data_IF_143147587802
#
_entry.id   IF_143147587802
#
_cell.length_a   1.000
_cell.length_b   1.000
_cell.length_c   1.000
_cell.angle_alpha   90.00
_cell.angle_beta   90.00
_cell.angle_gamma   90.00
#
_symmetry.space_group_name_H-M   'P 1'
#
loop_
_entity.id
_entity.type
_entity.pdbx_description
1 polymer ?
#
# COMPACT_ATOMS: atom_id res chain seq x y z
N UNK A 1 -4.03 22.44 32.79
CA UNK A 1 -5.72 21.58 32.99
C UNK A 1 -6.80 21.65 32.22
N UNK A 2 -6.81 20.94 31.34
CA UNK A 2 -7.38 20.03 30.29
C UNK A 2 -8.74 19.38 30.92
N UNK A 3 -10.05 19.29 31.34
CA UNK A 3 -10.66 18.65 31.46
C UNK A 3 -11.35 18.07 30.20
N UNK A 4 -10.82 16.56 29.82
CA UNK A 4 -11.70 15.57 28.81
C UNK A 4 -12.91 15.30 29.79
N UNK A 5 -14.33 15.63 28.93
CA UNK A 5 -15.13 14.97 29.16
C UNK A 5 -15.03 13.65 28.61
N UNK A 6 -15.49 12.59 29.98
CA UNK A 6 -16.25 10.96 30.09
C UNK A 6 -17.59 11.08 28.89
N UNK A 7 -17.04 10.44 27.81
CA UNK A 7 -17.82 9.69 26.65
C UNK A 7 -18.01 8.40 26.62
N UNK A 8 -18.83 7.68 27.22
CA UNK A 8 -19.31 6.20 26.74
C UNK A 8 -18.44 5.66 25.63
N UNK A 9 -18.89 6.45 24.07
CA UNK A 9 -18.28 6.32 23.02
C UNK A 9 -17.32 5.80 23.23
N UNK A 10 -16.37 6.24 24.13
CA UNK A 10 -15.01 6.21 23.99
C UNK A 10 -13.99 4.56 24.67
N UNK A 11 -15.59 4.25 25.30
CA UNK A 11 -15.09 2.47 26.29
C UNK A 11 -15.85 1.69 25.18
N UNK A 12 -16.58 2.00 24.52
CA UNK A 12 -17.10 1.19 23.22
C UNK A 12 -16.11 0.81 22.17
N UNK A 13 -15.56 2.12 21.64
CA UNK A 13 -14.71 1.96 20.91
C UNK A 13 -13.51 1.05 21.58
N UNK A 14 -13.10 1.44 22.52
CA UNK A 14 -12.04 0.44 22.88
C UNK A 14 -12.58 -0.89 23.23
N UNK A 15 -13.62 -1.25 23.74
CA UNK A 15 -13.96 -2.49 23.90
C UNK A 15 -13.66 -3.05 22.51
N UNK A 16 -14.37 -2.38 21.54
CA UNK A 16 -14.65 -2.96 19.98
C UNK A 16 -12.92 -3.53 19.73
N UNK A 17 -11.94 -2.31 19.55
CA UNK A 17 -10.21 -2.20 19.26
C UNK A 17 -9.98 -3.81 20.01
N UNK A 18 -9.89 -3.64 21.55
CA UNK A 18 -9.44 -4.94 22.43
C UNK A 18 -10.01 -6.21 21.71
N UNK A 19 -11.69 -6.61 20.93
CA UNK A 19 -12.08 -7.45 20.70
C UNK A 19 -11.34 -8.02 19.70
N UNK A 20 -11.07 -7.14 18.95
CA UNK A 20 -10.78 -7.21 17.50
C UNK A 20 -8.84 -7.48 17.35
N UNK A 21 -8.52 -7.09 18.43
CA UNK A 21 -7.12 -7.68 18.59
C UNK A 21 -7.07 -8.74 18.68
N UNK A 22 -7.64 -9.42 19.68
CA UNK A 22 -7.82 -10.84 20.23
C UNK A 22 -8.49 -11.87 18.78
N UNK A 23 -9.32 -11.25 18.02
CA UNK A 23 -9.58 -12.23 17.22
C UNK A 23 -8.66 -11.97 16.00
N UNK A 24 -7.79 -11.45 16.06
CA UNK A 24 -6.75 -10.71 14.87
C UNK A 24 -5.57 -11.68 14.83
N UNK A 25 -5.17 -12.28 16.50
CA UNK A 25 -3.86 -13.11 16.12
C UNK A 25 -4.16 -14.58 15.60
N UNK A 26 -5.45 -14.92 15.51
CA UNK A 26 -5.66 -16.39 15.67
C UNK A 26 -5.94 -16.31 13.98
N UNK A 27 -6.49 -14.97 13.48
CA UNK A 27 -6.50 -15.12 12.28
C UNK A 27 -5.73 -15.01 11.45
N UNK A 28 -4.62 -14.21 12.09
CA UNK A 28 -3.17 -14.33 11.42
C UNK A 28 -2.32 -16.10 11.71
N UNK A 29 -2.55 -16.41 12.45
CA UNK A 29 -1.62 -17.81 12.53
C UNK A 29 -2.94 -18.95 11.86
N UNK A 30 -4.25 -18.64 11.55
CA UNK A 30 -5.07 -19.31 10.42
C UNK A 30 -4.93 -19.55 9.38
N UNK A 31 -4.21 -18.16 8.67
CA UNK A 31 -4.74 -17.32 7.52
C UNK A 31 -5.55 -17.18 6.83
N UNK A 32 -6.30 -16.72 8.02
CA UNK A 32 -8.37 -16.45 7.65
C UNK A 32 -8.47 -14.90 6.58
N UNK A 33 -7.48 -14.82 5.82
CA UNK A 33 -7.35 -13.59 5.20
C UNK A 33 -7.07 -13.95 3.73
N UNK A 34 -8.19 -13.14 2.65
CA UNK A 34 -8.31 -13.24 1.59
C UNK A 34 -7.27 -12.01 0.61
N UNK A 35 -6.23 -12.37 -0.57
CA UNK A 35 -5.87 -11.18 -1.21
C UNK A 35 -6.78 -10.88 -2.56
N UNK A 36 -7.43 -9.54 -2.43
CA UNK A 36 -8.02 -8.98 -3.94
C UNK A 36 -6.99 -8.27 -4.55
N UNK A 37 -7.39 -8.45 -5.74
CA UNK A 37 -6.04 -8.37 -6.81
C UNK A 37 -7.41 -6.49 -7.56
N UNK A 38 -6.76 -5.21 -7.30
CA UNK A 38 -7.29 -4.17 -8.02
C UNK A 38 -6.94 -4.00 -9.25
N UNK A 39 -7.47 -4.14 -10.73
CA UNK A 39 -6.55 -3.42 -11.95
C UNK A 39 -6.31 -2.27 -11.61
N UNK A 40 -4.67 -2.06 -12.25
CA UNK A 40 -4.76 -1.11 -12.80
C UNK A 40 -4.81 -0.90 -13.96
N UNK A 41 -5.06 0.31 -14.44
CA UNK A 41 -5.43 0.36 -15.75
C UNK A 41 -4.91 1.34 -16.57
N UNK A 42 -3.63 1.04 -17.86
CA UNK A 42 -3.35 2.10 -18.83
C UNK A 42 -3.94 2.99 -19.46
N UNK A 43 -4.49 4.45 -19.15
CA UNK A 43 -5.05 5.13 -19.96
C UNK A 43 -5.13 5.37 -21.32
N UNK A 44 -3.33 5.03 -21.78
CA UNK A 44 -3.71 5.20 -23.26
C UNK A 44 -3.25 3.91 -24.04
N UNK A 45 -3.40 2.60 -23.52
CA UNK A 45 -3.36 1.53 -24.28
C UNK A 45 -5.04 0.27 -23.95
N UNK A 46 -5.45 1.59 -23.09
CA UNK A 46 -7.44 0.99 -22.08
C UNK A 46 -6.63 -0.62 -21.49
N UNK A 47 -5.81 -0.91 -21.24
CA UNK A 47 -5.00 -2.27 -20.94
C UNK A 47 -4.76 -2.30 -18.95
N UNK A 48 -5.16 -3.53 -18.60
CA UNK A 48 -4.44 -3.47 -17.36
C UNK A 48 -2.85 -4.09 -17.72
N UNK A 49 -2.31 -3.20 -16.53
CA UNK A 49 -0.82 -3.26 -16.81
C UNK A 49 -0.25 -3.55 -15.32
N UNK A 50 -1.12 -3.36 -14.13
CA UNK A 50 -0.80 -3.88 -12.75
C UNK A 50 -2.12 -4.01 -12.11
N UNK A 51 -1.69 -5.07 -11.20
CA UNK A 51 -2.53 -5.08 -9.90
C UNK A 51 -2.22 -4.64 -8.75
N UNK A 52 -3.27 -3.95 -7.69
CA UNK A 52 -2.91 -3.60 -6.28
C UNK A 52 -3.54 -4.99 -5.60
N UNK A 53 -2.49 -5.51 -4.70
CA UNK A 53 -3.13 -6.38 -3.38
C UNK A 53 -3.82 -6.09 -2.20
N UNK A 54 -5.03 -6.03 -2.23
CA UNK A 54 -5.77 -5.72 -1.33
C UNK A 54 -6.49 -6.67 -0.17
N UNK A 55 -6.01 -6.52 0.86
CA UNK A 55 -6.08 -7.83 1.83
C UNK A 55 -7.21 -7.61 2.62
N UNK A 56 -8.01 -8.25 2.62
CA UNK A 56 -9.77 -8.46 2.94
C UNK A 56 -9.29 -9.80 4.45
N UNK A 57 -10.57 -8.98 5.25
CA UNK A 57 -10.14 -10.11 6.00
C UNK A 57 -12.06 -10.67 6.65
N UNK A 58 -12.57 -12.37 5.53
CA UNK A 58 -13.94 -12.48 6.03
C UNK A 58 -13.88 -12.99 6.93
N UNK A 59 -15.27 -12.89 7.43
CA UNK A 59 -15.82 -13.73 8.46
C UNK A 59 -16.74 -14.86 8.32
N UNK A 60 -17.08 -15.53 9.50
CA UNK A 60 -17.85 -16.62 9.12
C UNK A 60 -19.38 -16.51 8.73
N UNK A 61 -19.62 -15.23 9.48
CA UNK A 61 -21.10 -15.03 8.81
C UNK A 61 -21.58 -14.23 7.33
N UNK A 62 -20.07 -14.74 6.63
CA UNK A 62 -20.29 -14.01 5.20
C UNK A 62 -19.93 -12.18 5.41
N UNK A 63 -19.72 -11.28 6.74
CA UNK A 63 -19.31 -10.54 6.45
C UNK A 63 -17.80 -9.99 6.03
N UNK A 64 -17.25 -9.10 5.61
CA UNK A 64 -15.98 -8.71 5.48
C UNK A 64 -15.94 -7.67 6.89
N UNK A 65 -14.46 -7.61 7.08
CA UNK A 65 -13.85 -6.57 7.66
C UNK A 65 -12.89 -5.77 6.66
N UNK A 66 -12.65 -4.47 6.77
CA UNK A 66 -12.28 -3.75 5.81
C UNK A 66 -10.79 -3.19 6.69
N UNK A 67 -9.29 -3.13 5.76
CA UNK A 67 -8.22 -3.05 6.16
C UNK A 67 -8.29 -1.58 7.09
N UNK A 68 -8.95 -0.50 6.83
CA UNK A 68 -9.06 0.69 7.30
C UNK A 68 -9.33 0.37 8.99
N UNK A 69 -10.06 -0.90 9.68
CA UNK A 69 -10.44 -1.47 10.83
C UNK A 69 -9.39 -2.33 11.23
N UNK A 70 -8.64 -3.15 10.74
CA UNK A 70 -7.36 -4.05 11.15
C UNK A 70 -5.80 -3.64 11.27
N UNK A 71 -6.01 -3.19 9.77
CA UNK A 71 -4.57 -2.60 9.44
C UNK A 71 -3.50 -1.95 10.88
N UNK A 72 -4.31 -0.93 11.18
CA UNK A 72 -3.47 -0.17 12.80
C UNK A 72 -3.49 -0.94 13.65
N UNK A 73 -4.47 -1.58 13.82
CA UNK A 73 -4.19 -2.80 15.13
C UNK A 73 -3.34 -3.42 14.76
N UNK A 74 -3.12 -4.04 13.60
CA UNK A 74 -2.06 -5.17 13.31
C UNK A 74 -0.22 -4.44 13.53
N UNK A 75 -0.84 -3.13 12.95
CA UNK A 75 0.73 -2.36 13.28
C UNK A 75 1.23 -2.00 14.64
N UNK A 76 -0.30 -1.96 15.80
CA UNK A 76 0.24 -1.41 16.94
C UNK A 76 0.66 -2.64 17.40
N UNK A 77 -0.25 -4.09 16.97
CA UNK A 77 -0.06 -4.79 18.00
C UNK A 77 1.07 -5.93 17.70
N UNK A 78 2.18 -5.44 16.26
CA UNK A 78 3.14 -6.37 15.74
C UNK A 78 2.57 -7.19 14.50
N UNK A 79 1.62 -7.82 14.70
CA UNK A 79 1.20 -8.70 13.35
C UNK A 79 0.98 -8.01 12.20
N UNK A 80 1.62 -7.14 11.25
CA UNK A 80 1.71 -6.79 10.65
C UNK A 80 2.56 -6.88 9.97
N UNK A 81 4.21 -7.37 10.50
CA UNK A 81 4.65 -8.17 10.43
C UNK A 81 4.67 -9.83 9.12
N UNK A 82 4.16 -10.50 10.48
CA UNK A 82 3.68 -11.64 9.58
C UNK A 82 2.70 -11.44 9.05
N UNK A 83 1.54 -10.74 8.74
CA UNK A 83 0.61 -10.52 7.63
C UNK A 83 1.36 -10.13 6.11
N UNK A 84 1.98 -8.70 7.08
CA UNK A 84 2.96 -8.50 5.99
C UNK A 84 3.65 -9.63 4.64
N UNK A 85 4.20 -10.30 5.56
CA UNK A 85 4.94 -11.27 4.52
C UNK A 85 4.25 -12.18 3.73
N UNK A 86 2.84 -12.89 4.50
CA UNK A 86 2.24 -13.26 3.63
C UNK A 86 1.75 -12.79 2.71
N UNK A 87 1.25 -12.10 2.95
CA UNK A 87 0.49 -10.94 1.74
C UNK A 87 1.50 -11.01 0.29
N UNK A 88 3.05 -10.63 0.40
CA UNK A 88 3.94 -10.58 -0.33
C UNK A 88 4.23 -11.81 -0.76
N UNK A 89 4.21 -13.24 0.26
CA UNK A 89 4.01 -14.18 -0.69
C UNK A 89 2.92 -14.27 -1.74
N UNK A 90 1.73 -14.12 -1.14
CA UNK A 90 0.40 -14.57 -2.20
C UNK A 90 0.25 -13.91 -3.17
N UNK A 91 0.86 -12.43 -3.21
CA UNK A 91 0.60 -11.42 -4.25
C UNK A 91 1.97 -11.69 -5.35
N UNK A 92 3.08 -12.17 -5.00
CA UNK A 92 4.37 -12.61 -5.84
C UNK A 92 4.03 -14.12 -6.60
N UNK A 93 3.50 -15.22 -5.87
CA UNK A 93 2.56 -16.37 -6.28
C UNK A 93 1.29 -15.99 -7.36
N UNK A 94 0.79 -15.01 -7.24
CA UNK A 94 -0.51 -14.92 -7.73
C UNK A 94 0.36 -14.31 -9.21
N UNK A 95 0.80 -13.40 -9.07
CA UNK A 95 1.16 -12.37 -10.41
C UNK A 95 2.49 -13.75 -11.06
N UNK A 96 3.13 -14.50 -10.34
CA UNK A 96 3.83 -15.58 -11.34
C UNK A 96 2.87 -16.24 -12.02
N UNK A 97 1.69 -16.88 -11.67
CA UNK A 97 1.11 -17.83 -12.31
C UNK A 97 0.29 -16.91 -13.38
N UNK A 98 -0.36 -15.89 -13.11
CA UNK A 98 -0.73 -15.13 -14.00
C UNK A 98 0.33 -15.02 -15.55
N UNK A 99 1.86 -14.92 -15.32
CA UNK A 99 2.81 -14.85 -16.15
C UNK A 99 2.57 -16.09 -17.07
N UNK A 100 2.42 -17.49 -16.65
CA UNK A 100 2.36 -18.79 -16.87
C UNK A 100 0.51 -18.92 -17.69
N UNK A 101 0.14 -17.53 -17.55
CA UNK A 101 -0.91 -17.71 -18.08
C UNK A 101 -1.67 -16.72 -19.66
N UNK A 102 -0.16 -16.30 -19.65
CA UNK A 102 0.23 -15.39 -20.47
C UNK A 102 -0.13 -13.86 -20.25
N UNK A 103 -0.50 -13.61 -19.38
CA UNK A 103 0.28 -11.97 -18.72
C UNK A 103 1.33 -11.83 -18.17
N UNK A 104 2.65 -11.57 -19.07
CA UNK A 104 3.77 -11.64 -18.82
C UNK A 104 4.26 -10.57 -18.60
N UNK A 105 3.53 -9.51 -18.23
CA UNK A 105 4.06 -7.75 -18.46
C UNK A 105 2.96 -7.21 -17.35
N UNK A 106 2.45 -8.12 -16.56
CA UNK A 106 1.68 -7.80 -15.28
C UNK A 106 2.70 -7.45 -14.29
N UNK A 107 2.64 -6.78 -13.57
CA UNK A 107 3.26 -6.37 -12.54
C UNK A 107 1.82 -6.10 -11.24
N UNK A 108 2.58 -6.92 -9.93
CA UNK A 108 1.72 -6.52 -8.64
C UNK A 108 2.28 -5.83 -7.72
N UNK A 109 1.60 -4.96 -7.19
CA UNK A 109 1.65 -3.84 -5.97
C UNK A 109 1.33 -4.04 -4.90
N UNK A 110 2.39 -3.58 -4.07
CA UNK A 110 1.79 -4.48 -2.59
C UNK A 110 2.09 -3.38 -1.08
N UNK A 111 1.12 -2.84 -0.60
CA UNK A 111 1.31 -1.58 0.29
C UNK A 111 2.03 -2.10 1.43
N UNK A 112 3.12 -1.56 2.20
CA UNK A 112 4.01 -1.56 3.44
C UNK A 112 4.11 -0.51 4.11
N UNK A 113 3.68 -1.32 5.84
CA UNK A 113 3.71 -0.65 6.80
C UNK A 113 5.19 -0.06 7.52
N UNK A 114 5.20 1.05 8.01
CA UNK A 114 6.33 1.61 8.52
C UNK A 114 6.74 0.75 9.85
N UNK A 115 5.97 0.16 10.53
CA UNK A 115 6.58 -1.07 11.43
C UNK A 115 6.84 -2.52 10.87
N UNK A 116 6.92 -2.29 9.48
CA UNK A 116 7.49 -3.95 8.67
C UNK A 116 8.85 -3.36 8.97
N UNK A 117 9.68 -2.27 8.33
CA UNK A 117 11.16 -1.92 8.62
C UNK A 117 11.95 -2.19 10.33
N UNK A 118 10.65 -2.19 11.28
CA UNK A 118 11.18 -1.42 12.72
C UNK A 118 12.47 -3.00 12.69
N UNK A 119 12.12 -4.43 12.66
CA UNK A 119 13.21 -5.16 12.91
C UNK A 119 14.68 -5.32 11.98
N UNK A 120 14.11 -4.57 10.60
CA UNK A 120 15.44 -5.13 10.01
C UNK A 120 15.19 -6.18 8.78
N UNK A 121 13.93 -6.85 9.30
CA UNK A 121 13.83 -8.38 8.22
C UNK A 121 13.41 -8.35 6.96
N UNK A 122 12.86 -6.98 6.74
CA UNK A 122 12.33 -6.74 5.49
C UNK A 122 12.65 -7.28 4.03
N UNK A 123 14.19 -6.66 3.90
CA UNK A 123 14.79 -7.01 2.57
C UNK A 123 14.76 -8.73 2.43
N UNK A 124 15.09 -9.39 3.74
CA UNK A 124 15.27 -10.81 3.45
C UNK A 124 13.65 -10.93 3.14
N UNK A 125 12.77 -11.01 3.96
CA UNK A 125 11.41 -11.51 3.43
C UNK A 125 10.81 -11.14 2.10
N UNK A 126 11.36 -9.81 1.28
CA UNK A 126 11.28 -9.38 -0.17
C UNK A 126 11.39 -10.75 -0.70
N UNK A 127 13.17 -11.01 -0.94
CA UNK A 127 13.54 -11.63 -1.32
C UNK A 127 13.52 -13.27 -1.70
N UNK A 128 12.90 -13.56 -0.30
CA UNK A 128 12.42 -14.91 0.10
C UNK A 128 10.83 -14.94 -0.67
N UNK A 129 9.62 -14.25 -0.61
CA UNK A 129 8.94 -14.29 -1.50
C UNK A 129 8.99 -13.99 -3.18
N UNK A 130 9.83 -13.14 -3.45
CA UNK A 130 10.54 -13.50 -4.82
C UNK A 130 10.82 -14.69 -5.05
N UNK A 131 12.02 -15.02 -4.29
CA UNK A 131 12.30 -17.18 -4.66
C UNK A 131 11.24 -17.76 -4.53
N UNK A 132 10.60 -17.91 -3.83
CA UNK A 132 9.28 -18.87 -3.65
C UNK A 132 8.47 -19.02 -4.87
N UNK A 133 7.97 -17.56 -5.13
CA UNK A 133 7.51 -17.48 -6.04
C UNK A 133 8.03 -17.62 -7.77
N UNK A 134 9.34 -17.92 -7.53
CA UNK A 134 10.17 -17.67 -8.87
C UNK A 134 9.87 -16.71 -9.87
N UNK A 135 8.88 -15.23 -9.36
CA UNK A 135 8.44 -13.57 -10.02
C UNK A 135 10.13 -13.23 -10.06
N UNK A 136 10.35 -12.91 -11.21
CA UNK A 136 10.88 -12.06 -11.67
C UNK A 136 10.82 -10.46 -10.85
N UNK A 137 12.37 -9.80 -10.00
CA UNK A 137 11.99 -8.63 -8.97
C UNK A 137 11.18 -7.22 -10.00
N UNK A 138 11.76 -7.15 -11.21
CA UNK A 138 10.86 -5.89 -11.65
C UNK A 138 9.40 -5.84 -11.82
N UNK A 139 8.72 -7.05 -11.57
CA UNK A 139 7.50 -7.60 -11.66
C UNK A 139 6.42 -7.38 -10.13
N UNK A 140 7.63 -7.12 -9.14
CA UNK A 140 6.84 -6.75 -8.12
C UNK A 140 7.14 -5.34 -7.64
N UNK A 141 6.39 -4.51 -7.06
CA UNK A 141 6.11 -2.94 -7.03
C UNK A 141 5.59 -3.00 -5.51
N UNK A 142 6.39 -2.20 -5.25
CA UNK A 142 5.98 -1.92 -2.93
C UNK A 142 5.68 -0.86 -2.79
N UNK A 143 4.62 -0.22 -2.87
CA UNK A 143 3.97 1.07 -2.13
C UNK A 143 4.30 1.52 -0.67
N UNK A 144 4.50 2.94 -0.78
CA UNK A 144 5.10 3.67 0.55
C UNK A 144 4.21 4.92 0.68
N UNK A 145 3.99 5.11 1.75
CA UNK A 145 3.14 6.25 1.88
C UNK A 145 4.89 7.10 2.27
N UNK A 146 4.56 8.59 2.13
CA UNK A 146 5.33 9.44 2.05
C UNK A 146 5.67 9.66 3.75
N UNK A 147 4.99 9.01 4.85
CA UNK A 147 5.63 8.98 5.96
C UNK A 147 6.92 7.73 6.39
N UNK A 148 6.89 7.19 5.73
CA UNK A 148 8.03 5.79 5.49
C UNK A 148 9.11 6.94 4.95
N UNK A 149 9.12 7.66 3.75
CA UNK A 149 9.92 7.96 3.42
C UNK A 149 10.52 9.06 4.04
N UNK A 150 9.85 9.41 5.05
CA UNK A 150 10.50 11.15 5.80
C UNK A 150 10.99 10.39 6.75
N UNK A 151 11.17 9.14 6.95
CA UNK A 151 12.13 8.33 8.54
C UNK A 151 13.44 8.64 8.19
N UNK A 152 14.23 10.15 8.72
CA UNK A 152 15.87 10.00 8.46
C UNK A 152 16.45 9.05 9.31
N UNK A 153 16.22 8.09 10.42
CA UNK A 153 16.97 7.52 10.95
C UNK A 153 17.56 5.94 10.83
N UNK A 154 17.98 6.09 9.60
CA UNK A 154 19.03 5.54 8.88
C UNK A 154 18.96 3.47 8.79
N UNK A 155 17.98 3.33 9.71
CA UNK A 155 17.56 2.03 9.29
C UNK A 155 16.44 1.20 8.26
N UNK A 156 15.80 2.47 8.12
CA UNK A 156 14.75 2.40 6.78
C UNK A 156 15.15 2.56 5.48
N UNK A 157 16.40 4.00 5.12
CA UNK A 157 16.55 3.97 4.18
C UNK A 157 17.65 3.09 3.38
N UNK A 158 18.81 2.33 4.62
CA UNK A 158 19.34 0.92 3.95
C UNK A 158 18.44 -0.62 3.33
N UNK A 159 17.25 -0.02 4.31
CA UNK A 159 16.68 -1.31 4.02
C UNK A 159 16.06 -1.11 2.30
N UNK A 160 15.39 0.01 2.14
CA UNK A 160 15.03 0.35 0.80
C UNK A 160 15.95 0.41 0.03
N UNK A 161 17.54 0.50 0.21
CA UNK A 161 18.44 0.40 -0.70
C UNK A 161 18.80 -1.22 -0.93
N UNK A 162 18.84 -2.06 0.23
CA UNK A 162 18.91 -3.45 0.00
C UNK A 162 17.46 -4.34 -1.02
N UNK A 163 16.20 -3.77 -0.76
CA UNK A 163 15.14 -4.42 -1.28
C UNK A 163 15.75 -3.51 -3.24
N UNK A 164 15.80 -2.67 -3.56
CA UNK A 164 15.86 -2.11 -4.53
C UNK A 164 17.00 -2.85 -5.37
N UNK A 165 18.23 -3.44 -4.65
CA UNK A 165 19.18 -3.49 -5.14
C UNK A 165 18.89 -5.30 -5.91
N UNK A 166 17.54 -5.81 -5.38
CA UNK A 166 17.05 -7.05 -5.74
C UNK A 166 16.47 -6.62 -7.12
N UNK A 167 16.43 -5.42 -7.35
CA UNK A 167 15.74 -4.93 -8.72
C UNK A 167 14.05 -4.68 -8.46
N UNK A 168 13.45 -4.77 -7.42
CA UNK A 168 11.88 -4.68 -7.08
C UNK A 168 11.68 -2.72 -7.19
N UNK A 169 10.82 -2.35 -7.69
CA UNK A 169 10.39 -1.04 -7.92
C UNK A 169 8.88 -0.31 -7.18
N UNK A 170 9.46 0.74 -6.51
CA UNK A 170 8.73 1.18 -5.91
C UNK A 170 7.91 2.40 -6.02
N UNK A 171 6.28 2.48 -5.55
CA UNK A 171 5.76 3.55 -5.89
C UNK A 171 5.68 4.22 -4.61
N UNK A 172 5.07 5.65 -4.47
CA UNK A 172 4.59 6.55 -3.68
C UNK A 172 2.84 6.49 -3.55
N UNK A 173 2.57 6.48 -2.37
CA UNK A 173 1.47 5.84 -1.83
C UNK A 173 0.58 7.45 -1.24
N UNK A 174 -0.63 8.05 -1.18
CA UNK A 174 -1.32 8.75 -0.97
C UNK A 174 -0.77 10.11 -0.56
N UNK A 175 -0.41 10.44 -1.79
CA UNK A 175 0.58 11.62 -2.03
C UNK A 175 -0.35 12.95 -1.93
N UNK A 176 0.62 13.71 -1.21
CA UNK A 176 -0.48 14.94 -1.04
C UNK A 176 -0.97 15.30 0.25
N UNK A 177 -1.45 14.10 1.26
CA UNK A 177 -1.83 14.00 2.50
C UNK A 177 -1.18 14.35 3.63
N UNK A 178 0.25 14.46 3.18
CA UNK A 178 1.55 14.54 4.57
C UNK A 178 1.76 15.78 4.44
N UNK A 179 3.22 15.71 5.07
CA UNK A 179 4.68 16.64 4.99
C UNK A 179 5.43 16.03 3.51
N UNK A 180 4.79 16.02 2.58
CA UNK A 180 5.93 16.17 1.43
C UNK A 180 6.97 16.67 1.39
N UNK A 181 8.13 15.65 1.44
CA UNK A 181 9.66 16.61 1.50
C UNK A 181 10.48 16.27 -0.04
N UNK A 182 10.19 16.70 -0.48
CA UNK A 182 10.29 17.33 -2.47
C UNK A 182 11.98 16.36 -2.47
N UNK A 183 12.66 16.67 -1.63
CA UNK A 183 14.15 16.45 -1.58
C UNK A 183 14.33 15.27 -1.76
N UNK A 184 13.47 14.02 -0.69
CA UNK A 184 13.82 12.59 -0.23
C UNK A 184 12.93 11.59 -1.84
N UNK A 185 11.78 12.67 -2.92
CA UNK A 185 11.26 12.35 -3.90
C UNK A 185 12.31 12.18 -5.21
N UNK A 186 13.16 13.22 -4.76
CA UNK A 186 14.08 13.11 -5.73
C UNK A 186 15.35 11.98 -6.09
N UNK A 187 15.57 11.82 -4.86
CA UNK A 187 16.80 11.02 -4.43
C UNK A 187 15.91 9.57 -3.83
N UNK A 188 14.97 9.31 -3.48
CA UNK A 188 14.39 8.24 -3.96
C UNK A 188 13.47 7.63 -5.02
N UNK A 189 14.47 6.73 -6.22
CA UNK A 189 13.86 6.45 -7.31
C UNK A 189 12.36 5.63 -7.20
N UNK A 190 11.59 6.05 -6.98
CA UNK A 190 10.24 5.39 -7.40
C UNK A 190 10.01 5.43 -8.76
N UNK A 191 9.23 4.51 -9.15
CA UNK A 191 8.34 4.48 -10.77
C UNK A 191 7.09 5.27 -10.91
N UNK A 192 6.05 5.10 -9.90
CA UNK A 192 4.90 5.64 -10.02
C UNK A 192 4.60 6.88 -8.83
N UNK A 193 3.93 7.53 -8.62
CA UNK A 193 3.14 8.07 -7.99
C UNK A 193 1.52 8.43 -7.35
N UNK A 194 1.23 7.65 -6.62
CA UNK A 194 -0.34 7.61 -6.63
C UNK A 194 -1.16 8.92 -6.44
N UNK A 195 -1.95 9.66 -6.69
CA UNK A 195 -2.88 10.60 -6.24
C UNK A 195 -3.62 10.31 -5.28
N UNK A 196 -3.68 10.49 -4.09
CA UNK A 196 -5.08 10.12 -3.21
C UNK A 196 -6.71 10.19 -3.99
N UNK A 197 -7.41 9.59 -3.38
CA UNK A 197 -9.21 9.91 -3.86
C UNK A 197 -9.49 11.09 -3.19
N UNK A 198 -8.64 11.58 -2.40
CA UNK A 198 -9.24 13.31 -1.55
C UNK A 198 -9.27 13.75 -2.62
N UNK A 199 -7.97 13.91 -3.94
CA UNK A 199 -8.01 14.74 -4.93
C UNK A 199 -8.92 14.79 -6.00
N UNK A 200 -8.96 13.51 -6.50
CA UNK A 200 -9.60 13.26 -7.63
C UNK A 200 -11.13 13.04 -7.31
N UNK A 201 -11.71 13.20 -6.00
CA UNK A 201 -12.95 13.07 -5.60
C UNK A 201 -13.39 14.64 -5.47
N UNK A 202 -12.56 15.99 -5.73
CA UNK A 202 -12.95 16.91 -5.75
C UNK A 202 -13.07 17.77 -7.56
N UNK A 203 -12.45 16.77 -8.02
CA UNK A 203 -12.58 17.02 -10.09
C UNK A 203 -14.27 17.03 -9.97
N UNK A 204 -14.07 18.53 -10.94
CA UNK A 204 -15.29 18.27 -11.36
C UNK A 204 -16.62 18.94 -10.30
N UNK A 205 -16.38 19.06 -9.07
CA UNK A 205 -17.24 19.95 -7.93
C UNK A 205 -17.49 21.20 -8.47
N UNK A 206 -16.07 22.24 -8.48
CA UNK A 206 -15.79 23.50 -7.86
C UNK A 206 -14.65 24.12 -9.32
N UNK A 207 -14.62 25.10 -9.58
CA UNK A 207 -13.53 25.78 -10.52
C UNK A 207 -12.43 25.62 -10.06
N UNK A 208 -11.93 25.06 -9.43
CA UNK A 208 -10.60 25.11 -8.49
C UNK A 208 -10.10 24.31 -8.22
N UNK A 209 -10.56 22.63 -8.51
CA UNK A 209 -10.37 21.55 -8.25
C UNK A 209 -9.46 20.64 -9.05
N UNK A 210 -9.08 21.13 -10.38
CA UNK A 210 -8.01 21.05 -11.13
C UNK A 210 -6.54 21.36 -11.28
N UNK A 211 -6.14 22.37 -10.53
CA UNK A 211 -4.75 23.22 -10.96
C UNK A 211 -3.67 22.13 -9.70
N UNK A 212 -4.55 21.65 -8.15
CA UNK A 212 -3.56 20.79 -7.72
C UNK A 212 -3.45 19.11 -8.42
N UNK A 213 -4.20 19.20 -9.13
CA UNK A 213 -3.83 17.41 -8.99
C UNK A 213 -2.91 17.39 -10.77
N UNK A 214 -3.07 18.95 -11.44
CA UNK A 214 -2.25 19.30 -12.53
C UNK A 214 -0.99 19.63 -11.81
N UNK A 215 -0.88 20.35 -10.94
CA UNK A 215 0.38 20.48 -10.02
C UNK A 215 1.48 19.14 -9.94
N UNK A 216 0.42 17.95 -8.93
CA UNK A 216 0.74 16.21 -8.55
C UNK A 216 1.70 16.07 -9.80
N UNK A 217 0.62 15.94 -11.19
CA UNK A 217 0.93 15.23 -12.39
C UNK A 217 2.47 15.91 -12.73
N UNK A 218 3.07 17.35 -12.60
CA UNK A 218 3.42 18.22 -13.16
C UNK A 218 5.03 17.53 -12.23
N UNK A 219 4.81 17.20 -11.16
CA UNK A 219 5.65 16.97 -9.92
C UNK A 219 6.26 15.45 -10.45
N UNK A 220 4.99 14.20 -10.28
CA UNK A 220 5.48 13.25 -11.06
C UNK A 220 6.27 13.15 -12.72
N UNK A 221 5.69 14.16 -13.51
CA UNK A 221 6.69 14.09 -14.51
C UNK A 221 8.08 14.67 -14.66
N UNK A 222 8.41 15.78 -13.72
CA UNK A 222 9.53 16.51 -13.20
C UNK A 222 10.27 15.40 -12.85
N UNK A 223 9.86 14.40 -12.14
CA UNK A 223 10.81 13.44 -11.41
C UNK A 223 10.97 12.06 -12.27
N UNK A 224 10.53 12.06 -13.29
CA UNK A 224 10.48 10.94 -14.31
C UNK A 224 9.19 10.02 -14.00
N UNK A 225 8.48 10.36 -13.08
CA UNK A 225 7.30 8.91 -12.25
C UNK A 225 6.13 9.14 -13.38
N UNK A 226 5.44 8.12 -13.32
CA UNK A 226 4.18 7.86 -13.83
C UNK A 226 2.91 8.14 -12.74
N UNK A 227 2.20 9.03 -13.07
CA UNK A 227 1.10 9.78 -12.08
C UNK A 227 0.02 8.47 -12.33
N UNK A 228 -0.53 8.22 -11.01
CA UNK A 228 -1.55 7.13 -10.90
C UNK A 228 -2.73 7.85 -10.11
N UNK A 229 -3.93 7.61 -11.05
CA UNK A 229 -5.16 8.27 -10.20
C UNK A 229 -5.77 7.36 -9.49
N UNK A 230 -6.49 7.40 -7.83
CA UNK A 230 -6.92 6.77 -7.50
C UNK A 230 -8.74 7.17 -7.31
N UNK A 231 -9.52 6.34 -7.02
CA UNK A 231 -10.76 6.02 -6.69
C UNK A 231 -11.66 6.76 -7.94
N UNK A 232 -11.32 6.36 -8.99
CA UNK A 232 -11.96 6.22 -10.31
C UNK A 232 -13.07 5.89 -10.12
N UNK A 233 -14.04 6.08 -9.96
CA UNK A 233 -15.74 5.03 -9.56
C UNK A 233 -16.34 5.36 -11.05
N UNK A 234 -16.45 6.27 -11.74
CA UNK A 234 -17.11 6.82 -12.97
C UNK A 234 -16.20 7.31 -14.32
N UNK A 235 -16.69 7.03 -15.24
CA UNK A 235 -16.02 8.24 -16.57
C UNK A 235 -16.60 9.06 -15.94
N UNK A 236 -15.43 10.14 -16.28
CA UNK A 236 -15.47 11.42 -16.31
C UNK A 236 -16.63 11.89 -17.36
N UNK A 237 -17.54 12.89 -17.08
CA UNK A 237 -18.73 13.03 -18.21
C UNK A 237 -17.54 14.18 -19.06
#
# INVERSE_FOLDING_TARGET
NRYEYYDVRFDEENDEKFTLIQRLRPAVQANEFEVYYQPLINLASNKVQAVEALLRWPQKDGSMIFPDKFIPLAESSGLIIPLGAWVLNQACEFCAKQHENGHTNLTVAVNLSFAQFKDGTLPAVVEQALQNSQLAPQFLELELTETILADENGTTGEQLEAIKSLGVHFAIDDFGTGYSNLNYLQTFSARKLKIDRIFINTLGIGENDGPLVAAIISIADSLGMKAVAEGIESKPV
#
